data_IF_604651400868
#
_entry.id   IF_604651400868
#
_cell.length_a   1.000
_cell.length_b   1.000
_cell.length_c   1.000
_cell.angle_alpha   90.00
_cell.angle_beta   90.00
_cell.angle_gamma   90.00
#
_symmetry.space_group_name_H-M   'P 1'
#
loop_
_entity.id
_entity.type
_entity.pdbx_description
1 polymer ?
#
# COMPACT_ATOMS: atom_id res chain seq x y z
N UNK A 1 -14.23 -7.18 -16.06
CA UNK A 1 -13.07 -6.98 -16.71
C UNK A 1 -12.94 -6.97 -18.29
N UNK A 2 -12.23 -5.67 -18.90
CA UNK A 2 -12.05 -5.48 -19.96
C UNK A 2 -10.83 -6.38 -20.88
N UNK A 3 -11.41 -6.63 -21.62
CA UNK A 3 -10.24 -8.29 -22.26
C UNK A 3 -8.83 -6.82 -22.65
N UNK A 4 -8.90 -6.05 -22.70
CA UNK A 4 -7.68 -4.99 -23.59
C UNK A 4 -7.46 -3.71 -22.48
N UNK A 5 -7.40 -3.71 -21.33
CA UNK A 5 -7.07 -3.14 -20.20
C UNK A 5 -5.74 -4.00 -19.16
N UNK A 6 -4.48 -3.87 -19.86
CA UNK A 6 -3.41 -4.09 -19.43
C UNK A 6 -3.08 -3.25 -17.96
N UNK A 7 -3.40 -3.44 -16.91
CA UNK A 7 -3.04 -2.68 -15.84
C UNK A 7 -1.80 -2.18 -15.27
N UNK A 8 -1.33 -3.67 -15.34
CA UNK A 8 0.28 -3.35 -15.18
C UNK A 8 1.39 -2.72 -16.33
N UNK A 9 1.32 -3.12 -16.95
CA UNK A 9 1.71 -1.71 -18.28
C UNK A 9 1.10 -0.30 -17.89
N UNK A 10 0.01 0.13 -17.98
CA UNK A 10 0.03 1.24 -17.51
C UNK A 10 0.27 1.73 -15.89
N UNK A 11 0.29 1.00 -15.26
CA UNK A 11 1.42 1.07 -13.48
C UNK A 11 2.29 1.36 -14.51
N UNK A 12 3.32 0.54 -15.10
CA UNK A 12 4.76 0.64 -15.63
C UNK A 12 4.94 1.78 -16.19
N UNK A 13 3.96 2.37 -16.98
CA UNK A 13 4.46 3.76 -17.62
C UNK A 13 4.08 5.10 -16.89
N UNK A 14 2.85 4.70 -16.14
CA UNK A 14 3.06 5.90 -14.91
C UNK A 14 4.33 5.59 -14.00
N UNK A 15 4.53 4.81 -13.35
CA UNK A 15 5.86 4.66 -12.63
C UNK A 15 6.99 5.37 -13.46
N UNK A 16 7.33 5.25 -14.57
CA UNK A 16 8.10 5.24 -15.56
C UNK A 16 8.25 6.74 -15.79
N UNK A 17 7.11 7.50 -15.97
CA UNK A 17 7.15 8.87 -16.44
C UNK A 17 7.22 10.00 -14.92
N UNK A 18 7.08 9.26 -13.60
CA UNK A 18 7.16 10.11 -12.78
C UNK A 18 8.55 10.15 -12.40
N UNK A 19 8.90 8.25 -11.69
CA UNK A 19 10.29 8.61 -11.63
C UNK A 19 11.69 9.25 -11.70
N UNK A 20 12.36 10.10 -11.29
CA UNK A 20 13.80 10.41 -11.56
C UNK A 20 14.70 9.09 -12.33
N UNK A 21 15.56 9.44 -12.64
CA UNK A 21 16.40 8.78 -13.24
C UNK A 21 17.02 7.78 -12.01
N UNK A 22 17.86 8.49 -11.04
CA UNK A 22 18.53 8.25 -9.97
C UNK A 22 17.50 7.68 -8.74
N UNK A 23 16.24 7.66 -9.02
CA UNK A 23 15.45 7.17 -8.15
C UNK A 23 15.63 5.74 -7.27
N UNK A 24 16.62 4.99 -7.65
CA UNK A 24 16.97 3.75 -7.08
C UNK A 24 17.95 3.99 -5.57
N UNK A 25 19.03 5.50 -6.42
CA UNK A 25 19.71 5.66 -5.32
C UNK A 25 18.95 6.71 -4.38
N UNK A 26 17.96 7.40 -4.72
CA UNK A 26 17.65 8.17 -3.56
C UNK A 26 16.71 7.43 -2.24
N UNK A 27 16.22 6.11 -2.98
CA UNK A 27 15.23 5.18 -2.48
C UNK A 27 16.23 4.39 -1.30
N UNK A 28 17.68 4.68 -1.71
CA UNK A 28 18.65 3.79 -1.24
C UNK A 28 18.22 3.62 0.46
N UNK A 29 18.31 2.55 1.74
CA UNK A 29 17.89 3.20 2.47
C UNK A 29 16.76 3.89 3.16
N UNK A 30 16.32 4.01 2.32
CA UNK A 30 15.15 5.25 2.50
C UNK A 30 13.76 4.79 2.63
N UNK A 31 13.68 3.75 1.31
CA UNK A 31 12.35 3.29 1.50
C UNK A 31 12.86 1.51 0.94
N UNK A 32 11.24 1.19 1.67
CA UNK A 32 11.61 -0.38 2.44
C UNK A 32 10.32 -1.05 1.50
N UNK A 33 10.07 -2.08 0.36
CA UNK A 33 8.85 -2.39 -0.32
C UNK A 33 8.93 -3.59 -0.12
N UNK A 34 7.59 -4.00 0.45
CA UNK A 34 6.93 -5.33 0.79
C UNK A 34 6.89 -6.22 -0.30
N UNK A 35 7.06 -6.93 -0.78
CA UNK A 35 6.78 -8.33 -1.76
C UNK A 35 6.39 -10.21 -1.08
N UNK A 36 5.88 -10.60 -1.55
CA UNK A 36 5.04 -11.59 -1.04
C UNK A 36 5.61 -13.02 -2.19
N UNK A 37 6.30 -13.97 -1.60
CA UNK A 37 6.46 -14.55 -2.79
C UNK A 37 5.46 -15.65 -3.40
N UNK A 38 5.57 -16.06 -4.55
CA UNK A 38 4.35 -17.07 -5.19
C UNK A 38 4.69 -18.39 -4.36
N UNK A 39 5.49 -18.71 -4.13
CA UNK A 39 5.90 -20.38 -4.10
C UNK A 39 6.01 -20.55 -2.71
N UNK A 40 6.87 -20.03 -1.95
CA UNK A 40 6.86 -19.79 -0.44
C UNK A 40 6.09 -19.65 0.65
N UNK A 41 5.32 -18.54 -0.13
CA UNK A 41 4.35 -17.62 0.45
C UNK A 41 4.91 -16.60 1.83
N UNK A 42 6.71 -16.53 1.89
CA UNK A 42 7.12 -15.56 2.63
C UNK A 42 7.33 -14.31 2.32
N UNK A 43 7.37 -13.52 3.02
CA UNK A 43 7.29 -11.98 2.76
C UNK A 43 8.86 -11.49 2.32
N UNK A 44 9.08 -10.73 1.65
CA UNK A 44 10.79 -10.16 1.38
C UNK A 44 10.70 -8.47 1.43
N UNK A 45 11.22 -8.28 2.22
CA UNK A 45 11.27 -6.25 2.46
C UNK A 45 12.46 -5.97 1.64
N UNK A 46 12.15 -5.57 0.50
CA UNK A 46 13.31 -5.28 -0.66
C UNK A 46 13.60 -3.82 0.12
N UNK A 47 15.08 -3.35 0.23
CA UNK A 47 15.31 -1.93 0.29
C UNK A 47 16.77 -1.29 -0.48
N UNK A 48 17.44 -2.14 -0.89
CA UNK A 48 18.60 -1.93 -2.29
C UNK A 48 18.10 -1.95 -3.51
N UNK A 49 18.43 -1.22 -4.11
CA UNK A 49 18.02 -1.34 -5.57
C UNK A 49 19.37 -1.13 -6.66
N UNK A 50 19.93 -1.84 -7.16
CA UNK A 50 21.24 -1.72 -8.02
C UNK A 50 21.04 -0.56 -9.80
N UNK A 51 19.66 -0.35 -9.73
CA UNK A 51 19.26 0.59 -10.71
C UNK A 51 17.87 0.61 -10.87
N UNK A 52 17.44 1.73 -11.38
CA UNK A 52 15.98 2.40 -11.31
C UNK A 52 14.84 1.16 -11.93
N UNK A 53 15.79 0.53 -13.10
CA UNK A 53 14.91 -1.22 -13.54
C UNK A 53 14.61 -2.00 -12.31
N UNK A 54 15.55 -2.11 -11.76
CA UNK A 54 15.09 -2.69 -10.00
C UNK A 54 14.02 -2.45 -9.60
N UNK A 55 14.41 -1.08 -9.19
CA UNK A 55 13.35 -0.93 -8.43
C UNK A 55 11.83 -0.42 -8.99
N UNK A 56 11.26 -0.10 -10.33
CA UNK A 56 10.33 -0.18 -10.70
C UNK A 56 9.59 -1.69 -11.08
N UNK A 57 10.84 -2.34 -11.16
CA UNK A 57 10.43 -4.18 -11.11
C UNK A 57 10.18 -4.40 -9.65
N UNK A 58 10.58 -3.87 -8.68
CA UNK A 58 9.89 -3.97 -7.58
C UNK A 58 8.55 -3.18 -6.93
N UNK A 59 8.70 -2.45 -7.20
CA UNK A 59 7.26 -1.59 -7.12
C UNK A 59 6.46 -1.96 -7.63
N UNK A 60 6.28 -2.56 -9.12
CA UNK A 60 5.27 -3.81 -9.85
C UNK A 60 4.85 -5.00 -9.38
N UNK A 61 6.09 -5.53 -8.68
CA UNK A 61 5.69 -7.00 -7.48
C UNK A 61 4.53 -6.54 -6.56
N UNK A 62 5.43 -5.49 -5.93
CA UNK A 62 4.45 -4.87 -4.38
C UNK A 62 3.26 -4.70 -4.74
N UNK A 63 2.93 -4.23 -6.43
CA UNK A 63 1.10 -3.73 -6.79
C UNK A 63 0.63 -4.45 -7.70
N UNK A 64 1.35 -5.55 -7.45
CA UNK A 64 0.37 -7.13 -8.64
C UNK A 64 -0.28 -7.73 -7.15
N UNK A 65 -1.51 -7.19 -7.51
CA UNK A 65 -3.17 -7.88 -6.85
C UNK A 65 -3.02 -9.21 -7.31
N UNK A 66 -3.51 -10.30 -6.57
CA UNK A 66 -3.52 -11.56 -7.50
C UNK A 66 -5.15 -11.24 -7.50
N UNK A 67 -5.39 -11.93 -8.86
CA UNK A 67 -7.26 -11.63 -9.26
C UNK A 67 -7.37 -10.01 -10.18
N UNK A 68 -6.65 -9.59 -9.61
CA UNK A 68 -7.03 -8.05 -10.53
C UNK A 68 -5.75 -8.11 -11.63
N UNK A 69 -4.39 -8.52 -11.71
CA UNK A 69 -3.17 -8.56 -12.32
C UNK A 69 -3.39 -9.55 -13.50
N UNK A 70 -4.24 -10.83 -13.13
CA UNK A 70 -3.74 -11.98 -13.93
C UNK A 70 -3.25 -12.84 -13.36
N UNK A 71 -2.85 -13.76 -13.39
CA UNK A 71 -1.72 -15.04 -13.36
C UNK A 71 -0.28 -15.09 -12.86
N UNK A 72 -0.06 -13.95 -14.09
CA UNK A 72 1.24 -14.02 -14.47
C UNK A 72 2.17 -12.90 -13.09
N UNK A 73 2.53 -13.43 -12.07
CA UNK A 73 3.29 -12.88 -10.86
C UNK A 73 4.83 -12.14 -11.55
N UNK A 74 5.24 -11.25 -10.79
CA UNK A 74 6.22 -10.54 -11.55
C UNK A 74 7.70 -11.38 -11.26
N UNK A 75 8.53 -11.61 -12.20
CA UNK A 75 9.79 -12.10 -12.21
C UNK A 75 10.87 -11.21 -11.65
N UNK A 76 11.17 -11.29 -10.40
CA UNK A 76 12.32 -11.23 -9.94
C UNK A 76 13.35 -11.96 -9.17
N UNK A 77 14.65 -11.59 -9.41
CA UNK A 77 15.70 -12.46 -8.25
C UNK A 77 15.82 -14.02 -9.52
N UNK A 78 14.54 -14.01 -9.87
CA UNK A 78 14.77 -16.26 -10.53
C UNK A 78 13.80 -16.46 -9.71
N UNK A 79 12.95 -15.82 -9.15
CA UNK A 79 11.25 -15.38 -8.22
C UNK A 79 10.31 -14.98 -8.87
N UNK A 80 8.84 -15.52 -8.50
CA UNK A 80 7.49 -15.17 -8.99
C UNK A 80 7.15 -14.22 -7.72
N UNK A 81 6.92 -12.79 -7.67
CA UNK A 81 6.39 -11.89 -6.44
C UNK A 81 5.21 -11.58 -6.50
N UNK A 82 4.65 -11.01 -6.00
CA UNK A 82 3.01 -9.92 -6.12
C UNK A 82 3.01 -9.41 -4.33
N UNK A 83 2.11 -8.77 -4.44
CA UNK A 83 1.26 -7.62 -3.92
C UNK A 83 2.11 -8.35 -1.89
N UNK A 84 3.08 -7.13 -1.54
CA UNK A 84 3.15 -7.34 0.17
C UNK A 84 2.32 -7.59 1.16
N UNK A 85 0.95 -6.91 0.76
CA UNK A 85 -0.12 -6.50 1.56
C UNK A 85 -0.64 -8.27 1.99
N UNK A 86 -0.30 -9.35 1.58
CA UNK A 86 -0.55 -10.38 1.70
C UNK A 86 -0.52 -11.33 2.96
N UNK A 87 1.04 -10.45 3.20
CA UNK A 87 1.69 -10.87 4.12
C UNK A 87 2.56 -9.84 5.16
N UNK A 88 2.85 -8.99 4.95
CA UNK A 88 3.32 -7.84 5.53
C UNK A 88 2.86 -6.52 4.96
N UNK A 89 1.85 -6.11 5.46
CA UNK A 89 0.87 -4.68 4.72
C UNK A 89 1.68 -3.46 5.59
N UNK A 90 2.08 -4.02 6.64
CA UNK A 90 2.39 -2.41 7.66
C UNK A 90 4.08 -3.28 8.07
N UNK A 91 5.23 -2.95 6.95
CA UNK A 91 6.67 -3.31 8.10
C UNK A 91 6.75 -2.16 9.07
N UNK A 92 7.13 -2.29 10.10
CA UNK A 92 7.53 -1.91 11.07
C UNK A 92 9.06 -1.77 11.06
N UNK A 93 9.38 -0.72 10.83
CA UNK A 93 11.24 -0.46 10.96
C UNK A 93 11.93 -1.02 12.05
N UNK A 94 12.67 -1.43 12.46
CA UNK A 94 13.58 -1.91 13.63
C UNK A 94 13.61 -0.52 14.86
N UNK A 95 13.90 0.32 14.17
CA UNK A 95 14.32 1.58 14.34
C UNK A 95 13.30 2.64 14.47
N UNK A 96 13.05 3.84 15.46
CA UNK A 96 12.52 4.85 15.47
C UNK A 96 11.19 4.47 15.35
N UNK A 97 10.09 5.89 15.92
CA UNK A 97 8.57 5.05 16.03
C UNK A 97 8.26 5.25 14.53
N UNK A 98 7.41 4.20 13.91
CA UNK A 98 7.11 3.92 12.71
C UNK A 98 5.29 4.26 12.87
N UNK A 99 5.05 5.27 12.12
CA UNK A 99 3.67 6.12 11.89
C UNK A 99 3.13 5.29 10.95
N UNK A 100 2.11 4.70 10.93
CA UNK A 100 1.16 3.63 10.02
C UNK A 100 0.10 4.54 9.63
N UNK A 101 -0.34 4.62 8.57
CA UNK A 101 -1.09 4.66 7.24
C UNK A 101 -2.25 3.79 6.88
N UNK A 102 -3.63 3.93 6.50
CA UNK A 102 -4.13 2.81 6.32
C UNK A 102 -6.00 3.86 5.88
N UNK A 103 -6.07 3.02 4.53
CA UNK A 103 -7.48 3.35 4.29
C UNK A 103 -8.69 2.41 5.14
N UNK A 104 -8.52 1.60 5.79
CA UNK A 104 -9.12 1.33 6.63
C UNK A 104 -9.40 1.25 8.67
N UNK A 105 -10.41 1.69 8.94
CA UNK A 105 -10.40 2.25 9.94
C UNK A 105 -9.92 0.55 11.24
N UNK A 106 -9.32 1.33 11.96
CA UNK A 106 -8.36 -0.04 12.76
C UNK A 106 -7.39 0.51 13.80
N UNK A 107 -6.56 -0.24 14.24
CA UNK A 107 -5.59 0.17 15.68
C UNK A 107 -4.49 0.61 14.96
N UNK A 108 -4.43 2.17 14.37
CA UNK A 108 -3.57 2.48 13.04
C UNK A 108 -3.47 4.31 13.69
N UNK A 109 -1.92 4.61 13.45
CA UNK A 109 -1.81 5.89 13.54
C UNK A 109 -3.02 6.93 12.84
N UNK A 110 -3.06 6.78 11.68
CA UNK A 110 -4.00 7.48 10.64
C UNK A 110 -4.94 7.02 9.85
N UNK A 111 -5.90 6.57 10.20
CA UNK A 111 -7.09 5.96 9.50
C UNK A 111 -8.67 6.32 9.95
N UNK A 112 -9.44 6.46 9.21
CA UNK A 112 -10.77 6.26 9.67
C UNK A 112 -11.03 5.97 11.15
N UNK A 113 -11.85 7.21 11.57
CA UNK A 113 -12.27 6.75 12.77
C UNK A 113 -13.84 6.55 13.36
N UNK A 114 -14.46 5.14 12.06
CA UNK A 114 -15.28 4.52 12.69
C UNK A 114 -15.79 4.48 14.00
N UNK A 115 -17.28 4.71 14.32
CA UNK A 115 -17.67 4.44 15.40
C UNK A 115 -18.38 2.97 15.35
N UNK A 116 -17.73 2.23 16.20
CA UNK A 116 -18.25 0.73 16.13
C UNK A 116 -19.44 0.44 16.98
N UNK A 117 -20.62 -0.16 16.72
CA UNK A 117 -21.45 -0.89 17.44
C UNK A 117 -20.79 -1.68 18.69
N UNK A 118 -19.78 -2.58 17.89
CA UNK A 118 -18.70 -3.51 19.01
C UNK A 118 -17.44 -3.39 17.92
N UNK A 119 -16.78 -3.48 19.53
CA UNK A 119 -15.21 -3.75 19.15
C UNK A 119 -14.46 -5.40 18.78
N UNK A 120 -14.92 -5.54 17.32
CA UNK A 120 -14.51 -7.09 16.49
C UNK A 120 -13.42 -6.31 15.53
N UNK A 121 -12.53 -6.60 15.88
CA UNK A 121 -10.70 -6.98 15.05
C UNK A 121 -10.44 -7.84 14.20
N UNK A 122 -10.23 -7.83 12.94
CA UNK A 122 -9.53 -8.83 12.42
C UNK A 122 -7.82 -8.77 11.82
N UNK A 123 -7.32 -9.31 12.52
CA UNK A 123 -5.69 -9.25 11.87
C UNK A 123 -4.94 -10.25 11.14
N UNK A 124 -4.96 -9.50 9.75
CA UNK A 124 -3.89 -10.07 8.27
C UNK A 124 -2.93 -9.51 8.12
N UNK A 125 -1.43 -9.88 7.80
CA UNK A 125 -0.48 -9.42 7.03
C UNK A 125 -0.43 -8.21 8.27
N UNK A 126 -0.19 -8.46 9.08
CA UNK A 126 0.13 -7.26 10.29
C UNK A 126 -0.89 -6.34 10.75
N UNK A 127 -1.96 -6.23 9.84
CA UNK A 127 -3.17 -5.18 9.78
C UNK A 127 -4.41 -5.81 10.57
N UNK A 128 -4.36 -4.52 11.62
CA UNK A 128 -5.57 -5.20 12.42
C UNK A 128 -6.56 -4.19 11.95
N UNK A 129 -7.74 -4.65 11.45
CA UNK A 129 -9.09 -4.05 11.08
C UNK A 129 -9.98 -4.33 11.36
N UNK A 130 -10.84 -3.06 11.20
CA UNK A 130 -11.94 -3.11 12.26
C UNK A 130 -13.05 -4.07 11.30
N UNK A 131 -13.84 -5.17 11.89
CA UNK A 131 -15.12 -5.52 11.24
C UNK A 131 -16.57 -4.84 11.36
N UNK A 132 -16.16 -4.00 10.36
CA UNK A 132 -17.73 -2.85 10.03
C UNK A 132 -17.91 -2.98 8.24
N UNK A 133 -19.45 -2.32 8.75
CA UNK A 133 -19.54 -2.00 6.95
C UNK A 133 -19.32 -1.69 6.30
N UNK A 134 -18.87 -0.58 6.35
CA UNK A 134 -18.10 0.48 6.30
C UNK A 134 -16.75 0.15 5.50
N UNK A 135 -15.41 -0.07 6.31
CA UNK A 135 -14.79 -1.18 6.09
C UNK A 135 -14.80 -2.26 4.57
N UNK A 136 -16.02 -3.05 5.05
CA UNK A 136 -16.11 -4.02 3.82
C UNK A 136 -16.68 -2.90 2.33
N UNK A 137 -17.33 -1.83 2.61
CA UNK A 137 -17.38 -0.96 1.82
C UNK A 137 -15.77 0.01 1.47
N UNK A 138 -14.84 0.06 2.22
CA UNK A 138 -13.13 0.67 1.78
C UNK A 138 -12.56 -0.48 1.01
N UNK A 139 -13.24 -1.88 0.95
CA UNK A 139 -12.33 -2.88 0.65
C UNK A 139 -12.36 -3.21 -0.79
N UNK A 140 -13.89 -2.63 -0.97
CA UNK A 140 -15.00 -3.34 -2.25
C UNK A 140 -14.02 -1.81 -3.10
N UNK A 141 -13.97 -0.34 -2.46
CA UNK A 141 -13.65 0.59 -3.43
C UNK A 141 -12.24 0.85 -3.72
N UNK A 142 -11.21 0.03 -2.75
CA UNK A 142 -9.87 0.01 -2.97
C UNK A 142 -9.44 -1.20 -4.19
N UNK A 143 -10.18 -2.01 -4.17
CA UNK A 143 -10.38 -2.85 -5.55
C UNK A 143 -10.87 -2.48 -6.71
N UNK A 144 -11.80 -1.61 -6.60
CA UNK A 144 -12.84 -1.26 -7.52
C UNK A 144 -13.17 0.26 -7.64
N UNK A 145 -12.04 0.92 -8.32
CA UNK A 145 -12.08 2.79 -7.93
C UNK A 145 -13.40 3.10 -7.93
N UNK A 146 -13.88 3.89 -7.29
CA UNK A 146 -15.59 4.54 -7.72
C UNK A 146 -15.00 5.66 -8.43
N UNK A 147 -16.30 6.37 -8.86
CA UNK A 147 -16.09 7.46 -9.40
C UNK A 147 -15.23 8.78 -9.02
N UNK A 148 -14.73 9.93 -10.04
CA UNK A 148 -13.80 10.55 -9.86
C UNK A 148 -13.93 11.70 -8.19
N UNK A 149 -15.27 11.76 -8.55
CA UNK A 149 -15.93 12.70 -7.49
C UNK A 149 -15.96 11.56 -6.28
N UNK A 150 -15.49 10.59 -5.72
CA UNK A 150 -15.74 9.91 -4.51
C UNK A 150 -14.29 9.73 -4.22
N UNK A 151 -13.80 9.12 -5.23
CA UNK A 151 -11.94 9.45 -5.09
C UNK A 151 -11.50 10.58 -4.46
N UNK A 152 -11.68 11.33 -4.75
CA UNK A 152 -11.53 12.81 -4.53
C UNK A 152 -12.12 13.43 -2.71
N UNK A 153 -12.90 12.15 -2.61
CA UNK A 153 -13.47 12.27 -1.06
C UNK A 153 -13.22 11.79 -0.30
N UNK A 154 -12.15 10.64 -0.76
CA UNK A 154 -11.60 9.46 -0.34
C UNK A 154 -10.25 10.43 0.13
N UNK A 155 -9.33 10.75 -0.62
CA UNK A 155 -8.37 11.62 -0.44
C UNK A 155 -8.49 13.03 0.35
N UNK A 156 -9.58 13.80 0.54
CA UNK A 156 -9.78 14.52 1.56
C UNK A 156 -10.38 13.89 3.01
N UNK A 157 -10.79 13.18 2.78
CA UNK A 157 -10.65 12.15 4.34
C UNK A 157 -9.92 11.55 4.82
N UNK A 158 -8.48 11.10 3.73
CA UNK A 158 -7.27 10.44 4.45
C UNK A 158 -6.13 11.92 4.64
N UNK A 159 -6.40 13.15 4.03
CA UNK A 159 -6.41 14.39 4.53
C UNK A 159 -6.50 14.59 6.20
N UNK A 160 -7.77 14.81 5.92
CA UNK A 160 -8.15 15.25 7.63
C UNK A 160 -8.08 13.75 8.81
N UNK A 161 -7.93 12.49 8.30
CA UNK A 161 -7.70 12.02 8.97
C UNK A 161 -5.89 12.35 9.46
N UNK A 162 -4.79 12.65 8.58
CA UNK A 162 -3.74 12.94 8.73
C UNK A 162 -3.43 14.08 9.81
N UNK A 163 -4.27 14.92 9.60
CA UNK A 163 -4.16 16.53 10.22
C UNK A 163 -4.54 16.08 11.33
N UNK A 164 -5.61 15.11 11.87
CA UNK A 164 -6.47 15.13 13.25
C UNK A 164 -5.23 14.28 13.98
N UNK A 165 -4.74 13.51 13.43
CA UNK A 165 -3.24 12.64 14.26
C UNK A 165 -2.14 13.49 14.51
N UNK A 166 -1.81 14.77 13.61
CA UNK A 166 -0.77 15.79 13.72
C UNK A 166 -0.95 16.78 14.56
N UNK A 167 -2.67 17.13 14.98
CA UNK A 167 -2.70 17.94 15.79
C UNK A 167 -2.94 17.03 17.20
N UNK A 168 -3.15 15.90 17.83
CA UNK A 168 -3.40 14.81 18.50
C UNK A 168 -1.71 14.67 18.89
N UNK A 169 -1.01 14.67 18.33
CA UNK A 169 0.52 14.12 18.38
C UNK A 169 1.62 15.76 18.84
N UNK A 170 0.64 16.57 18.60
CA UNK A 170 0.80 18.32 18.81
C UNK A 170 2.38 18.65 17.82
N UNK A 171 2.31 17.61 16.78
CA UNK A 171 3.14 18.58 15.94
C UNK A 171 2.43 19.09 14.50
N UNK A 172 1.39 19.37 14.54
CA UNK A 172 1.36 20.48 13.57
C UNK A 172 1.54 22.04 13.97
N UNK A 173 1.98 22.78 13.25
CA UNK A 173 2.54 23.81 13.61
C UNK A 173 1.53 25.07 12.92
N UNK A 174 1.17 26.03 13.23
CA UNK A 174 0.02 26.73 12.49
C UNK A 174 0.98 28.03 11.46
N UNK A 175 1.26 27.53 10.77
CA UNK A 175 2.19 28.60 9.30
C UNK A 175 1.36 30.05 9.71
#
# INVERSE_FOLDING_TARGET
MTPAYDFMKNLRGGIESILPVNAHEMAEHRLYVSITNAKSRKNCLVSHFASREELIKVLLASSYVPLYAGIKAVDYKGEKWFDGGFTDSLPHLPNGRTITVSPFSGRLDICPQDKPLWDLYVTFAKHSILLSEANLRRLNQALFPPRQEKMEAIFQDGYKDAVNFLQLEKWYEHC
#
